data_IF_900491500979
#
_entry.id   IF_900491500979
#
_cell.length_a   1.000
_cell.length_b   1.000
_cell.length_c   1.000
_cell.angle_alpha   90.00
_cell.angle_beta   90.00
_cell.angle_gamma   90.00
#
_symmetry.space_group_name_H-M   'P 1'
#
loop_
_entity.id
_entity.type
_entity.pdbx_description
1 polymer ?
#
# COMPACT_ATOMS: atom_id res chain seq x y z
N UNK A 1 27.65 -9.07 -20.64
CA UNK A 1 27.37 -8.32 -19.75
C UNK A 1 25.78 -7.82 -19.79
N UNK A 2 24.66 -8.49 -19.00
CA UNK A 2 23.24 -8.12 -19.02
C UNK A 2 22.71 -7.05 -19.00
N UNK A 3 22.22 -6.34 -19.50
CA UNK A 3 21.26 -5.10 -18.82
C UNK A 3 20.00 -5.06 -18.88
N UNK A 4 19.34 -4.63 -17.89
CA UNK A 4 18.34 -4.59 -17.69
C UNK A 4 17.74 -3.04 -17.39
N UNK A 5 17.12 -2.59 -18.82
CA UNK A 5 16.82 -1.15 -18.93
C UNK A 5 15.15 -1.09 -18.58
N UNK A 6 14.95 0.03 -17.86
CA UNK A 6 13.58 0.24 -17.20
C UNK A 6 13.37 1.67 -17.54
N UNK A 7 12.32 1.87 -18.69
CA UNK A 7 11.72 3.26 -18.87
C UNK A 7 10.38 3.71 -17.94
N UNK A 8 10.41 4.31 -16.77
CA UNK A 8 9.56 4.63 -15.69
C UNK A 8 9.37 6.18 -16.29
N UNK A 9 8.82 6.36 -17.23
CA UNK A 9 8.58 8.00 -17.22
C UNK A 9 7.31 8.81 -15.88
N UNK A 10 6.58 8.10 -15.26
CA UNK A 10 5.50 7.88 -14.46
C UNK A 10 5.86 6.93 -13.06
N UNK A 11 7.01 6.77 -12.98
CA UNK A 11 6.98 5.78 -11.87
C UNK A 11 6.58 4.06 -12.06
N UNK A 12 6.85 3.38 -11.13
CA UNK A 12 6.75 2.16 -11.52
C UNK A 12 6.10 1.46 -9.85
N UNK A 13 4.76 0.53 -9.46
CA UNK A 13 4.76 0.39 -8.22
C UNK A 13 5.46 -0.98 -8.14
N UNK A 14 5.54 -1.09 -7.03
CA UNK A 14 6.82 -2.29 -6.07
C UNK A 14 6.64 -3.14 -6.72
N UNK A 15 4.86 -3.93 -6.86
CA UNK A 15 4.16 -5.25 -7.42
C UNK A 15 4.63 -5.73 -8.83
N UNK A 16 4.80 -4.03 -9.70
CA UNK A 16 4.48 -3.78 -11.10
C UNK A 16 6.43 -4.52 -11.33
N UNK A 17 7.05 -3.69 -10.48
CA UNK A 17 8.71 -4.15 -11.01
C UNK A 17 9.03 -5.60 -10.41
N UNK A 18 8.71 -6.02 -9.31
CA UNK A 18 9.24 -7.37 -9.12
C UNK A 18 8.23 -8.47 -10.06
N UNK A 19 7.19 -8.00 -10.64
CA UNK A 19 6.40 -8.82 -11.59
C UNK A 19 7.11 -8.86 -13.16
N UNK A 20 7.59 -7.83 -13.63
CA UNK A 20 8.76 -7.32 -14.94
C UNK A 20 9.74 -8.72 -14.81
N UNK A 21 10.22 -8.48 -13.07
CA UNK A 21 11.82 -9.04 -12.62
C UNK A 21 11.32 -11.01 -12.75
N UNK A 22 10.17 -11.31 -12.30
CA UNK A 22 9.43 -12.47 -12.64
C UNK A 22 9.55 -12.96 -13.66
N UNK A 23 9.16 -11.73 -15.08
CA UNK A 23 9.01 -12.06 -16.38
C UNK A 23 10.20 -12.36 -17.15
N UNK A 24 11.18 -11.29 -16.17
CA UNK A 24 13.12 -11.91 -17.05
C UNK A 24 13.64 -13.14 -16.33
N UNK A 25 13.03 -13.83 -15.34
CA UNK A 25 13.74 -15.09 -14.98
C UNK A 25 13.92 -15.11 -13.57
N UNK A 26 13.38 -14.31 -12.73
CA UNK A 26 13.86 -14.11 -11.23
C UNK A 26 13.40 -15.29 -10.86
N UNK A 27 13.96 -16.25 -9.87
CA UNK A 27 13.41 -17.56 -9.31
C UNK A 27 12.35 -16.79 -8.28
N UNK A 28 11.31 -17.22 -8.50
CA UNK A 28 10.10 -17.07 -7.64
C UNK A 28 10.32 -17.35 -6.22
N UNK A 29 10.82 -19.00 -5.94
CA UNK A 29 11.25 -19.03 -4.44
C UNK A 29 12.63 -18.87 -4.01
N UNK A 30 13.05 -18.06 -4.11
CA UNK A 30 14.15 -17.25 -4.02
C UNK A 30 13.78 -15.89 -3.17
N UNK A 31 12.91 -15.32 -4.24
CA UNK A 31 12.17 -13.74 -3.92
C UNK A 31 11.27 -14.20 -2.59
N UNK A 32 10.81 -15.33 -2.30
CA UNK A 32 9.97 -15.79 -1.35
C UNK A 32 10.56 -15.64 -0.58
N UNK A 33 11.32 -16.73 -0.53
CA UNK A 33 12.67 -17.41 0.73
C UNK A 33 12.70 -15.58 1.74
N UNK A 34 13.26 -14.77 0.95
CA UNK A 34 14.26 -13.75 1.06
C UNK A 34 12.99 -12.60 1.78
N UNK A 35 11.86 -12.56 1.33
CA UNK A 35 10.64 -11.79 2.30
C UNK A 35 10.15 -12.61 3.28
N UNK A 36 10.11 -14.34 3.05
CA UNK A 36 9.64 -14.44 4.53
C UNK A 36 10.55 -14.73 5.50
N UNK A 37 12.39 -14.10 5.07
CA UNK A 37 12.96 -13.99 6.12
C UNK A 37 12.47 -12.96 7.12
N UNK A 38 12.01 -11.49 6.51
CA UNK A 38 12.14 -10.40 7.16
C UNK A 38 10.58 -10.81 8.40
N UNK A 39 10.39 -10.18 9.46
CA UNK A 39 9.93 -10.65 10.30
C UNK A 39 8.15 -9.65 10.46
N UNK A 40 7.33 -10.84 8.75
CA UNK A 40 6.08 -10.36 8.85
C UNK A 40 5.28 -11.03 8.94
N UNK A 41 4.75 -10.87 9.15
CA UNK A 41 3.53 -11.63 9.31
C UNK A 41 2.30 -11.02 8.89
N UNK A 42 0.94 -12.43 8.40
CA UNK A 42 -0.35 -12.08 8.09
C UNK A 42 -0.25 -11.47 6.84
N UNK A 43 0.75 -12.09 5.86
CA UNK A 43 0.69 -12.01 4.55
C UNK A 43 1.41 -13.10 3.78
N UNK A 44 0.54 -13.65 2.54
CA UNK A 44 0.59 -14.16 1.76
C UNK A 44 0.92 -13.65 0.03
N UNK A 45 2.01 -13.96 -0.75
CA UNK A 45 2.36 -14.03 -1.62
C UNK A 45 1.90 -14.93 -2.93
N UNK A 46 1.74 -14.35 -4.10
CA UNK A 46 1.76 -15.58 -5.04
C UNK A 46 1.93 -14.47 -6.46
N UNK A 47 2.05 -15.34 -7.64
CA UNK A 47 2.38 -14.26 -9.14
C UNK A 47 1.39 -15.31 -10.07
N UNK A 48 1.07 -14.55 -10.75
CA UNK A 48 0.21 -15.27 -12.46
C UNK A 48 0.31 -14.19 -13.58
N UNK A 49 0.37 -15.09 -14.38
CA UNK A 49 0.44 -14.07 -15.88
C UNK A 49 -0.77 -13.50 -15.99
N UNK A 50 -1.05 -12.69 -16.66
CA UNK A 50 -2.14 -11.87 -16.95
C UNK A 50 -1.94 -11.36 -18.72
N UNK A 51 -3.38 -11.51 -19.09
CA UNK A 51 -3.29 -10.74 -20.44
C UNK A 51 -4.61 -9.70 -20.25
N UNK A 52 -3.97 -8.35 -20.70
CA UNK A 52 -4.93 -7.59 -20.43
C UNK A 52 -4.61 -6.24 -21.93
N UNK A 53 -6.11 -6.00 -22.54
CA UNK A 53 -5.67 -5.19 -23.71
C UNK A 53 -4.80 -5.89 -24.52
N UNK A 54 -4.67 -7.23 -24.91
CA UNK A 54 -3.67 -8.14 -25.66
C UNK A 54 -2.27 -7.91 -25.72
N UNK A 55 -1.76 -7.11 -23.88
CA UNK A 55 -0.30 -6.92 -23.40
C UNK A 55 -0.71 -8.36 -22.32
N UNK A 56 0.60 -8.90 -22.18
CA UNK A 56 1.04 -10.35 -21.65
C UNK A 56 1.81 -9.69 -20.46
N UNK A 57 1.82 -10.20 -19.48
CA UNK A 57 2.81 -9.71 -17.92
C UNK A 57 2.21 -10.57 -16.85
N UNK A 58 3.28 -10.49 -16.07
CA UNK A 58 3.20 -11.10 -14.49
C UNK A 58 2.58 -10.12 -13.63
N UNK A 59 1.83 -10.51 -12.61
CA UNK A 59 1.06 -9.70 -11.89
C UNK A 59 1.50 -10.35 -10.36
N UNK A 60 2.44 -9.70 -10.15
CA UNK A 60 2.50 -10.24 -8.17
C UNK A 60 1.03 -9.74 -7.60
N UNK A 61 0.99 -10.49 -6.59
CA UNK A 61 0.16 -10.65 -5.89
C UNK A 61 0.55 -10.46 -4.09
N UNK A 62 0.29 -9.62 -3.66
CA UNK A 62 0.21 -9.71 -1.93
C UNK A 62 -1.31 -9.72 -1.39
N UNK A 63 -1.84 -10.73 -0.38
CA UNK A 63 -2.67 -10.64 -0.01
C UNK A 63 -2.51 -10.99 1.65
N UNK A 64 -3.19 -10.15 2.17
CA UNK A 64 -3.24 -9.65 3.49
C UNK A 64 -4.31 -10.52 4.17
N UNK A 65 -3.49 -11.60 5.38
CA UNK A 65 -4.87 -12.31 6.19
C UNK A 65 -6.15 -11.01 6.62
N UNK A 66 -7.36 -11.49 6.61
CA UNK A 66 -8.28 -10.48 6.92
C UNK A 66 -8.38 -10.24 8.95
N UNK A 67 -7.64 -10.11 8.92
CA UNK A 67 -7.79 -9.92 10.31
C UNK A 67 -7.34 -8.68 11.14
N UNK A 68 -7.40 -7.53 10.16
CA UNK A 68 -7.46 -6.10 10.38
C UNK A 68 -8.18 -5.54 9.61
N UNK A 69 -9.61 -5.78 9.32
CA UNK A 69 -10.59 -5.26 10.10
C UNK A 69 -12.27 -5.61 9.86
N UNK A 70 -13.01 -5.95 10.30
CA UNK A 70 -14.22 -5.78 10.20
C UNK A 70 -14.89 -4.81 10.57
N UNK A 71 -16.23 -4.33 9.04
CA UNK A 71 -17.38 -3.55 9.50
C UNK A 71 -17.95 -3.43 8.57
N UNK A 72 -18.50 -4.53 7.36
CA UNK A 72 -19.50 -4.23 6.79
C UNK A 72 -20.52 -4.01 8.03
N UNK A 73 -21.34 -2.42 8.31
CA UNK A 73 -22.90 -2.28 8.37
C UNK A 73 -23.39 -1.63 7.34
N UNK A 74 -24.24 -2.51 6.46
CA UNK A 74 -25.05 -2.18 5.83
C UNK A 74 -26.35 -1.45 6.63
N UNK A 75 -26.55 -0.31 6.76
CA UNK A 75 -27.43 0.14 7.09
C UNK A 75 -28.93 0.36 6.11
N UNK A 76 -29.72 -0.77 6.03
CA UNK A 76 -31.00 -0.58 5.53
C UNK A 76 -31.84 0.38 6.77
N UNK A 77 -32.16 1.45 5.89
CA UNK A 77 -33.15 2.21 6.50
C UNK A 77 -34.29 1.86 5.82
N UNK A 78 -35.20 1.12 6.56
CA UNK A 78 -36.74 0.84 6.79
C UNK A 78 -37.03 2.17 6.93
N UNK A 79 -38.27 3.17 5.58
CA UNK A 79 -38.84 4.27 6.21
C UNK A 79 -40.04 3.92 6.82
N UNK A 80 -40.45 4.01 7.91
CA UNK A 80 -41.52 4.01 8.46
C UNK A 80 -42.46 5.72 8.74
N UNK A 81 -43.75 5.66 7.74
CA UNK A 81 -44.41 6.62 7.46
C UNK A 81 -44.49 7.48 9.03
N UNK A 82 -44.44 8.75 9.12
CA UNK A 82 -45.88 9.45 9.77
C UNK A 82 -45.81 11.09 9.86
N UNK A 83 -46.59 11.38 9.56
CA UNK A 83 -47.18 12.76 8.97
C UNK A 83 -47.19 14.24 9.20
N UNK A 84 -47.77 14.68 8.08
CA UNK A 84 -47.80 16.31 7.40
C UNK A 84 -47.85 17.18 8.50
N UNK A 85 -47.26 18.74 8.57
CA UNK A 85 -48.47 19.53 8.30
C UNK A 85 -47.33 20.99 7.97
N UNK A 86 -48.13 21.52 6.74
CA UNK A 86 -48.35 23.44 6.27
C UNK A 86 -46.76 24.18 6.07
N UNK A 87 -46.70 24.66 5.16
CA UNK A 87 -46.72 25.80 4.60
C UNK A 87 -45.12 26.90 4.82
N UNK A 88 -44.91 27.33 3.82
CA UNK A 88 -43.63 28.44 3.42
C UNK A 88 -42.62 27.72 3.35
N UNK A 89 -41.71 27.45 2.27
CA UNK A 89 -40.32 27.12 1.70
C UNK A 89 -40.22 28.96 1.14
N UNK A 90 -39.39 29.42 1.85
CA UNK A 90 -38.30 30.39 1.36
C UNK A 90 -36.62 29.71 1.57
N UNK A 91 -35.95 29.50 0.80
CA UNK A 91 -35.08 28.89 0.75
C UNK A 91 -33.86 29.29 1.35
N UNK A 92 -33.37 30.16 2.39
CA UNK A 92 -32.25 30.29 2.78
C UNK A 92 -31.97 29.14 4.05
N UNK A 93 -31.05 28.43 4.01
CA UNK A 93 -30.78 27.22 4.44
C UNK A 93 -29.12 27.18 4.32
N UNK A 94 -28.22 27.57 5.53
CA UNK A 94 -26.52 27.13 4.66
C UNK A 94 -26.44 25.72 4.53
N UNK A 95 -25.80 26.01 3.66
CA UNK A 95 -25.01 24.23 2.68
C UNK A 95 -24.09 24.34 3.97
N UNK A 96 -24.51 23.30 5.66
CA UNK A 96 -23.18 22.55 5.95
C UNK A 96 -22.73 21.42 4.89
N UNK A 97 -21.50 21.48 5.24
CA UNK A 97 -20.83 20.74 4.58
C UNK A 97 -20.65 19.76 5.14
N UNK A 98 -20.89 18.62 4.66
CA UNK A 98 -20.93 17.00 5.33
C UNK A 98 -19.53 17.32 5.30
N UNK A 99 -18.11 17.68 6.39
CA UNK A 99 -16.75 17.11 6.09
C UNK A 99 -17.57 15.74 6.70
N UNK A 100 -16.71 14.88 5.59
CA UNK A 100 -16.39 13.53 5.02
C UNK A 100 -15.14 13.69 6.09
N UNK A 101 -14.84 13.41 7.19
CA UNK A 101 -13.70 13.28 8.50
C UNK A 101 -13.45 11.53 7.88
N UNK A 102 -12.70 11.59 7.04
CA UNK A 102 -11.50 10.38 6.70
C UNK A 102 -11.53 10.30 8.14
N UNK A 103 -11.97 9.22 8.75
CA UNK A 103 -11.47 8.52 10.00
C UNK A 103 -10.53 7.48 9.47
N UNK A 104 -9.68 8.20 9.82
CA UNK A 104 -8.20 7.95 9.82
C UNK A 104 -7.81 6.38 10.42
N UNK A 105 -8.33 5.33 10.36
CA UNK A 105 -7.94 4.26 10.91
C UNK A 105 -6.63 3.96 11.49
N UNK A 106 -6.60 3.92 12.83
CA UNK A 106 -4.70 3.98 13.36
C UNK A 106 -3.87 3.04 12.62
N UNK A 107 -3.62 3.32 11.32
CA UNK A 107 -2.85 2.51 10.44
C UNK A 107 -1.28 2.69 11.51
N UNK A 108 -0.46 1.35 12.15
CA UNK A 108 0.44 1.09 12.39
C UNK A 108 1.66 1.82 12.06
N UNK A 109 1.89 3.28 12.04
CA UNK A 109 2.78 4.03 11.31
C UNK A 109 4.10 3.21 11.86
N UNK A 110 4.66 2.78 10.72
CA UNK A 110 6.78 2.93 10.79
C UNK A 110 7.47 3.60 10.68
N UNK A 111 7.89 4.13 11.30
CA UNK A 111 9.24 5.22 11.20
C UNK A 111 10.26 4.27 10.47
N UNK A 112 10.92 5.04 10.24
CA UNK A 112 12.43 4.45 9.52
C UNK A 112 13.36 3.41 10.21
N UNK A 113 13.40 4.07 11.86
CA UNK A 113 14.14 2.89 13.43
C UNK A 113 13.41 1.45 12.86
N UNK A 114 12.29 1.99 13.01
CA UNK A 114 11.75 0.26 12.65
C UNK A 114 11.54 -0.47 11.44
N UNK A 115 11.52 0.10 10.24
CA UNK A 115 12.30 -0.37 9.02
C UNK A 115 13.90 -0.70 8.99
N UNK A 116 14.57 -0.54 9.54
CA UNK A 116 16.20 -0.74 9.83
C UNK A 116 16.12 -1.79 10.75
N UNK A 117 15.25 -1.78 12.11
CA UNK A 117 14.88 -3.40 12.82
C UNK A 117 14.40 -4.35 11.65
N UNK A 118 13.15 -4.29 10.85
CA UNK A 118 12.68 -5.27 10.12
C UNK A 118 13.69 -5.46 9.33
N UNK A 119 14.69 -5.17 8.43
CA UNK A 119 15.53 -5.34 7.30
C UNK A 119 16.28 -5.87 7.80
N UNK A 120 17.21 -5.34 8.90
CA UNK A 120 18.55 -6.17 9.71
C UNK A 120 18.37 -6.90 10.52
N UNK A 121 16.97 -7.83 10.76
CA UNK A 121 16.14 -8.75 11.45
C UNK A 121 16.53 -10.07 10.02
N UNK A 122 16.07 -9.54 9.00
CA UNK A 122 16.13 -10.79 7.62
C UNK A 122 17.12 -11.41 7.82
N UNK A 123 17.11 -12.74 6.94
CA UNK A 123 18.10 -13.24 6.32
C UNK A 123 18.07 -12.95 5.03
N UNK A 124 18.71 -11.54 4.77
CA UNK A 124 18.81 -10.85 3.85
C UNK A 124 20.51 -10.68 3.49
N UNK A 125 21.34 -11.04 2.19
CA UNK A 125 22.60 -10.59 2.08
C UNK A 125 22.50 -9.07 2.32
N UNK A 126 24.39 -8.80 2.64
CA UNK A 126 24.47 -7.10 3.02
C UNK A 126 24.19 -6.05 2.22
N UNK A 127 24.41 -6.85 0.46
CA UNK A 127 24.41 -5.75 -0.57
C UNK A 127 22.77 -5.29 -0.34
N UNK A 128 22.22 -6.06 -0.33
CA UNK A 128 20.35 -6.28 -0.22
C UNK A 128 20.18 -5.17 1.42
N UNK A 129 20.59 -5.66 1.75
CA UNK A 129 20.42 -4.65 3.39
C UNK A 129 20.78 -3.32 3.18
N UNK A 130 22.03 -2.88 2.78
CA UNK A 130 22.73 -1.74 2.48
C UNK A 130 21.49 -0.90 1.37
N UNK A 131 21.44 -1.65 0.07
CA UNK A 131 20.38 -0.76 -0.75
C UNK A 131 19.09 -0.43 -0.21
N UNK A 132 18.64 -1.43 0.16
CA UNK A 132 17.28 -1.27 1.06
C UNK A 132 17.29 -0.21 2.18
N UNK A 133 17.96 0.06 3.20
CA UNK A 133 17.98 1.10 3.97
C UNK A 133 18.48 1.99 3.51
N UNK A 134 19.40 2.34 2.38
CA UNK A 134 19.92 3.36 1.41
C UNK A 134 18.66 4.35 0.83
N UNK A 135 18.02 3.32 0.13
CA UNK A 135 16.38 3.62 -0.24
C UNK A 135 15.64 4.61 0.84
N UNK A 136 15.22 3.55 1.50
CA UNK A 136 14.20 4.14 2.90
C UNK A 136 14.67 5.73 3.55
N UNK A 137 16.11 5.74 3.80
CA UNK A 137 16.79 6.69 4.52
C UNK A 137 16.48 8.01 3.46
N UNK A 138 16.83 7.92 2.38
CA UNK A 138 16.48 8.94 1.52
C UNK A 138 15.40 9.16 1.41
N UNK A 139 14.21 8.79 1.19
CA UNK A 139 12.88 8.78 1.98
C UNK A 139 12.69 9.46 3.34
N UNK A 140 12.91 9.25 4.01
CA UNK A 140 12.86 9.62 5.26
C UNK A 140 13.93 10.78 5.27
N UNK A 141 14.62 11.44 4.19
CA UNK A 141 14.83 12.51 4.64
C UNK A 141 14.05 13.44 3.78
N UNK A 142 13.64 13.09 2.51
CA UNK A 142 12.94 14.36 1.77
C UNK A 142 11.76 14.41 2.88
N UNK A 143 11.10 13.42 3.27
CA UNK A 143 9.50 13.36 3.87
C UNK A 143 10.31 14.82 5.17
N UNK A 144 11.20 14.42 6.16
CA UNK A 144 11.51 15.23 7.37
C UNK A 144 12.08 17.00 6.79
N UNK A 145 12.62 17.10 5.03
CA UNK A 145 13.01 18.06 4.90
C UNK A 145 11.65 19.16 4.42
N UNK A 146 10.60 18.22 4.34
CA UNK A 146 9.11 18.74 3.49
C UNK A 146 8.37 19.02 4.64
N UNK A 147 8.39 17.91 6.05
CA UNK A 147 7.45 18.42 7.47
C UNK A 147 8.21 19.40 8.07
N UNK A 148 9.39 19.66 7.88
CA UNK A 148 10.34 20.71 9.05
C UNK A 148 10.41 19.45 10.38
N UNK A 149 10.63 18.05 10.13
CA UNK A 149 11.04 17.02 11.17
C UNK A 149 12.39 16.09 11.07
N UNK A 150 13.02 15.76 12.34
CA UNK A 150 14.25 14.80 11.28
C UNK A 150 13.91 13.69 10.91
N UNK A 151 14.70 13.11 10.25
CA UNK A 151 14.25 11.83 9.25
C UNK A 151 13.93 10.67 10.59
N UNK A 152 12.73 10.70 9.97
CA UNK A 152 12.07 9.43 11.28
C UNK A 152 11.34 8.10 11.17
#
# INVERSE_FOLDING_TARGET
MTIAYIDCFSGISGDMFVGALLDLGLPFNELKKAIESLPFDGYSIDYKTEMKNGLKGTRFIVSLDSRQDHHDSHHHHEHHDHHEHHSGHVHDSPHEHDVHTVEQTPHEHRGLPDIEKIINAGALNDKVKQRSLSMFRSIAEVEGAIHNHPPE
#
